data_IF_168549849830
#
_entry.id   IF_168549849830
#
_cell.length_a   1.000
_cell.length_b   1.000
_cell.length_c   1.000
_cell.angle_alpha   90.00
_cell.angle_beta   90.00
_cell.angle_gamma   90.00
#
_symmetry.space_group_name_H-M   'P 1'
#
loop_
_entity.id
_entity.type
_entity.pdbx_description
1 polymer ?
#
# COMPACT_ATOMS: atom_id res chain seq x y z
N UNK A 1 -12.98 -28.57 -24.50
CA UNK A 1 -13.40 -27.66 -23.64
C UNK A 1 -12.60 -26.69 -22.83
N UNK A 2 -12.12 -25.69 -23.29
CA UNK A 2 -10.79 -25.51 -22.88
C UNK A 2 -11.46 -24.16 -21.52
N UNK A 3 -11.38 -24.70 -20.14
CA UNK A 3 -11.89 -23.63 -19.65
C UNK A 3 -10.44 -22.04 -19.24
N UNK A 4 -10.67 -21.29 -20.02
CA UNK A 4 -10.11 -19.85 -19.99
C UNK A 4 -9.85 -19.61 -18.64
N UNK A 5 -9.01 -20.14 -18.17
CA UNK A 5 -8.61 -19.66 -16.48
C UNK A 5 -8.40 -17.67 -17.22
N UNK A 6 -9.21 -16.70 -16.23
CA UNK A 6 -9.04 -15.95 -16.31
C UNK A 6 -7.95 -15.41 -15.48
N UNK A 7 -7.11 -14.66 -16.33
CA UNK A 7 -5.48 -13.72 -15.87
C UNK A 7 -6.41 -12.45 -15.32
N UNK A 8 -5.86 -12.19 -13.98
CA UNK A 8 -6.53 -11.43 -13.19
C UNK A 8 -5.81 -9.82 -12.95
N UNK A 9 -5.91 -9.46 -14.57
CA UNK A 9 -5.59 -7.87 -15.07
C UNK A 9 -5.68 -6.52 -14.15
N UNK A 10 -6.70 -7.28 -12.69
CA UNK A 10 -6.79 -6.32 -11.80
C UNK A 10 -5.63 -6.56 -10.48
N UNK A 11 -5.12 -7.65 -10.91
CA UNK A 11 -3.97 -7.97 -9.53
C UNK A 11 -4.88 -7.98 -8.46
N UNK A 12 -4.22 -8.55 -6.88
CA UNK A 12 -4.84 -9.11 -5.58
C UNK A 12 -5.53 -7.82 -5.45
N UNK A 13 -7.10 -8.36 -5.55
CA UNK A 13 -8.01 -7.09 -4.90
C UNK A 13 -8.00 -7.45 -3.19
N UNK A 14 -7.62 -8.26 -2.29
CA UNK A 14 -7.38 -8.48 -1.08
C UNK A 14 -6.76 -7.51 -0.37
N UNK A 15 -5.30 -7.69 -0.94
CA UNK A 15 -4.21 -7.00 -0.83
C UNK A 15 -4.00 -5.51 -1.01
N UNK A 16 -4.82 -5.36 -2.38
CA UNK A 16 -5.12 -3.77 -2.55
C UNK A 16 -5.86 -3.30 -1.38
N UNK A 17 -6.55 -3.69 -1.33
CA UNK A 17 -7.57 -3.14 -0.26
C UNK A 17 -7.04 -2.91 1.07
N UNK A 18 -6.40 -3.78 2.03
CA UNK A 18 -5.21 -3.69 2.98
C UNK A 18 -4.82 -2.65 2.81
N UNK A 19 -3.75 -2.38 1.50
CA UNK A 19 -3.17 -1.52 1.56
C UNK A 19 -3.76 -0.40 1.38
N UNK A 20 -5.14 0.36 0.91
CA UNK A 20 -5.94 1.18 0.90
C UNK A 20 -6.05 1.48 2.36
N UNK A 21 -6.40 0.60 3.39
CA UNK A 21 -6.99 0.44 5.01
C UNK A 21 -5.92 0.72 5.27
N UNK A 22 -4.75 0.49 5.41
CA UNK A 22 -3.25 0.94 6.13
C UNK A 22 -2.91 2.59 5.49
N UNK A 23 -3.33 2.74 4.51
CA UNK A 23 -3.00 4.19 4.12
C UNK A 23 -3.87 5.31 4.82
N UNK A 24 -5.41 4.59 4.80
CA UNK A 24 -5.98 5.80 5.36
C UNK A 24 -6.13 5.77 6.95
N UNK A 25 -6.17 4.57 7.31
CA UNK A 25 -5.46 4.63 8.97
C UNK A 25 -4.59 5.43 9.35
N UNK A 26 -3.36 5.40 9.08
CA UNK A 26 -2.39 6.45 9.11
C UNK A 26 -2.38 7.60 8.84
N UNK A 27 -3.14 8.07 7.98
CA UNK A 27 -3.94 9.75 7.26
C UNK A 27 -4.77 9.97 8.70
N UNK A 28 -4.96 9.22 9.46
CA UNK A 28 -6.15 9.47 10.91
C UNK A 28 -5.63 9.37 11.71
N UNK A 29 -4.27 8.63 11.97
CA UNK A 29 -3.48 8.63 13.55
C UNK A 29 -2.15 8.71 13.16
N UNK A 30 -1.53 8.72 12.21
CA UNK A 30 0.32 8.89 12.29
C UNK A 30 0.19 10.36 11.62
N UNK A 31 1.18 10.48 12.65
CA UNK A 31 1.49 12.18 12.31
C UNK A 31 2.46 12.53 11.12
N UNK A 32 3.49 11.90 10.75
CA UNK A 32 4.35 11.23 9.70
C UNK A 32 3.65 11.32 8.38
N UNK A 33 2.93 10.61 8.52
CA UNK A 33 1.69 10.36 6.82
C UNK A 33 1.23 11.07 6.62
N UNK A 34 0.26 12.53 7.86
CA UNK A 34 -0.19 13.42 7.59
C UNK A 34 0.41 14.48 7.33
N UNK A 35 2.14 15.15 7.73
CA UNK A 35 3.23 15.80 7.29
C UNK A 35 3.49 15.37 6.13
N UNK A 36 3.80 14.32 5.56
CA UNK A 36 3.91 13.84 4.40
C UNK A 36 2.66 14.37 3.43
N UNK A 37 1.63 14.17 3.60
CA UNK A 37 0.49 14.83 2.74
C UNK A 37 0.50 16.02 2.18
N UNK A 38 0.58 17.02 4.09
CA UNK A 38 0.53 18.14 3.98
C UNK A 38 2.00 18.73 3.09
N UNK A 39 2.66 18.50 3.35
CA UNK A 39 4.16 18.59 2.42
C UNK A 39 3.93 18.14 0.76
N UNK A 40 3.24 17.49 0.28
CA UNK A 40 2.98 17.41 -1.04
C UNK A 40 1.93 17.92 -1.73
N UNK A 41 1.04 17.96 -0.80
CA UNK A 41 -0.42 18.89 -1.14
C UNK A 41 0.48 20.59 -1.40
N UNK A 42 1.49 21.06 -0.79
CA UNK A 42 1.76 22.57 -0.74
C UNK A 42 3.02 22.22 -2.34
N UNK A 43 3.39 20.99 -2.48
CA UNK A 43 4.12 21.16 -3.48
C UNK A 43 3.34 20.77 -4.71
N UNK A 44 1.94 20.92 -4.75
CA UNK A 44 0.69 20.50 -5.55
C UNK A 44 0.33 19.69 -6.22
N UNK A 45 0.87 18.80 -5.64
CA UNK A 45 0.27 16.78 -6.30
C UNK A 45 -1.26 17.20 -5.66
N UNK A 46 -2.15 16.59 -6.70
CA UNK A 46 -3.51 16.31 -6.48
C UNK A 46 -3.67 14.81 -5.47
N UNK A 47 -4.64 15.07 -4.52
CA UNK A 47 -5.10 14.29 -3.29
C UNK A 47 -4.88 12.23 -3.98
N UNK A 48 -5.63 12.03 -5.17
CA UNK A 48 -4.74 11.36 -6.08
C UNK A 48 -3.54 10.16 -6.09
N UNK A 49 -2.93 11.65 -6.35
CA UNK A 49 -1.30 11.51 -6.82
C UNK A 49 -0.64 10.77 -5.30
N UNK A 50 -0.99 11.80 -4.25
CA UNK A 50 -0.44 11.86 -2.84
C UNK A 50 -0.80 10.01 -2.32
N UNK A 51 -2.02 9.74 -2.34
CA UNK A 51 -2.39 8.62 -1.88
C UNK A 51 -1.85 7.56 -2.45
N UNK A 52 -1.53 7.94 -4.02
CA UNK A 52 -1.01 6.49 -4.55
C UNK A 52 0.84 6.21 -4.42
N UNK A 53 0.93 7.73 -3.53
CA UNK A 53 2.45 7.66 -3.49
C UNK A 53 2.31 6.68 -2.03
N UNK A 54 1.44 6.90 -1.22
CA UNK A 54 1.76 6.42 0.51
C UNK A 54 1.14 4.97 0.17
N UNK A 55 0.28 4.64 -0.71
CA UNK A 55 0.01 2.94 -1.12
C UNK A 55 1.41 2.45 -1.13
N UNK A 56 2.67 3.35 -2.50
CA UNK A 56 3.70 2.71 -2.68
C UNK A 56 4.74 2.31 -1.23
N UNK A 57 4.53 2.96 -0.96
CA UNK A 57 5.34 2.95 0.54
C UNK A 57 4.88 2.31 1.19
N UNK A 58 3.78 1.99 1.99
CA UNK A 58 3.12 1.11 2.66
C UNK A 58 3.34 -0.28 1.39
N UNK A 59 3.18 -0.63 0.28
CA UNK A 59 3.47 -1.76 -0.13
C UNK A 59 5.23 -2.40 -0.12
N UNK A 60 5.84 -1.35 -0.15
CA UNK A 60 7.09 -1.69 0.14
C UNK A 60 8.06 -2.06 1.72
N UNK A 61 6.71 -1.31 2.63
CA UNK A 61 7.31 -2.04 3.92
C UNK A 61 6.69 -2.75 4.74
N UNK A 62 5.65 -3.62 3.83
CA UNK A 62 4.56 -4.79 3.94
C UNK A 62 5.47 -5.97 3.46
N UNK A 63 5.90 -5.72 2.32
CA UNK A 63 7.11 -6.24 1.59
C UNK A 63 8.00 -6.56 2.32
N UNK A 64 9.16 -5.50 2.60
CA UNK A 64 10.20 -5.85 3.79
C UNK A 64 9.88 -7.01 4.91
N UNK A 65 8.33 -6.00 5.89
CA UNK A 65 7.84 -7.21 6.75
C UNK A 65 7.99 -8.37 7.05
N UNK A 66 7.10 -8.82 5.83
CA UNK A 66 6.95 -10.05 5.58
C UNK A 66 8.00 -11.07 5.11
N UNK A 67 8.83 -10.47 4.37
CA UNK A 67 9.98 -11.28 3.70
C UNK A 67 10.79 -11.41 4.93
N UNK A 68 10.87 -10.27 5.71
CA UNK A 68 12.04 -10.57 7.01
C UNK A 68 11.14 -11.62 7.74
N UNK A 69 10.14 -12.29 8.21
CA UNK A 69 9.23 -12.84 8.87
C UNK A 69 9.54 -14.03 8.17
N UNK A 70 9.53 -14.43 6.78
CA UNK A 70 9.47 -15.49 6.40
C UNK A 70 11.24 -16.04 6.42
N UNK A 71 11.91 -14.97 6.50
CA UNK A 71 13.59 -15.49 6.41
C UNK A 71 13.66 -16.01 7.53
N UNK A 72 12.98 -15.69 8.99
CA UNK A 72 13.24 -16.41 10.07
C UNK A 72 12.78 -17.81 10.48
N UNK A 73 13.89 -18.59 10.65
CA UNK A 73 13.22 -20.23 10.50
C UNK A 73 12.54 -20.09 11.90
N UNK A 74 11.12 -20.74 12.16
CA UNK A 74 10.16 -20.85 12.62
C UNK A 74 11.09 -22.32 13.67
N UNK A 75 11.76 -21.69 14.97
CA UNK A 75 12.23 -22.55 15.91
C UNK A 75 10.86 -24.28 16.16
#
# INVERSE_FOLDING_TARGET
MDTGRRLNHGGDRQANAALHRIVFTRLRHDPRTREYYERRTQEGKTRREIIRCLRRYAAREVFNLVRTVSSVPLL
#
